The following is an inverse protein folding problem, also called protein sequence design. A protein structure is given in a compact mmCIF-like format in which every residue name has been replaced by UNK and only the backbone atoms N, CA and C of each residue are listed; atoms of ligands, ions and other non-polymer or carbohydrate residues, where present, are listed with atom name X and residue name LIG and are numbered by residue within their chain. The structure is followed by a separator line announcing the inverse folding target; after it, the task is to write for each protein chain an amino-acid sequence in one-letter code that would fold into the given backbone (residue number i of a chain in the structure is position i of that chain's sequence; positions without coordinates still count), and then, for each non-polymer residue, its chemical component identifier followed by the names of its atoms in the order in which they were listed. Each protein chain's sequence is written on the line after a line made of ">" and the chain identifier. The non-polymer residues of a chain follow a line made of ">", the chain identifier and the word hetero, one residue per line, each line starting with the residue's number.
data_IF_549168111873
#
_entry.id   IF_549168111873
#
_cell.length_a   1.000
_cell.length_b   1.000
_cell.length_c   1.000
_cell.angle_alpha   90.00
_cell.angle_beta   90.00
_cell.angle_gamma   90.00
#
_symmetry.space_group_name_H-M   'P 1'
#
loop_
_entity.id
_entity.type
_entity.pdbx_description
1 polymer ?
#
# COMPACT_ATOMS: atom_id res chain seq x y z
N UNK A 1 -4.01 -3.14 -15.90
CA UNK A 1 -3.79 -2.50 -14.57
C UNK A 1 -3.04 -3.59 -13.57
N UNK A 2 -1.31 -3.22 -12.92
CA UNK A 2 -0.79 -4.10 -12.54
C UNK A 2 -1.65 -3.93 -10.84
N UNK A 3 -1.36 -5.43 -9.98
CA UNK A 3 -1.87 -5.81 -8.74
C UNK A 3 -0.70 -6.28 -8.28
N UNK A 4 -0.66 -5.32 -6.96
CA UNK A 4 0.60 -5.13 -5.84
C UNK A 4 -0.04 -5.94 -5.17
N UNK A 5 0.25 -7.50 -4.16
CA UNK A 5 -0.30 -7.81 -2.75
C UNK A 5 0.90 -8.02 -2.12
N UNK A 6 1.35 -7.21 -0.98
CA UNK A 6 2.06 -6.91 -0.29
C UNK A 6 1.71 -7.72 1.00
N UNK A 7 2.29 -8.57 1.20
CA UNK A 7 1.95 -9.60 2.69
C UNK A 7 3.12 -8.66 3.98
N UNK A 8 2.89 -8.50 4.90
CA UNK A 8 3.80 -7.79 6.09
C UNK A 8 4.11 -9.30 6.97
N UNK A 9 4.87 -8.67 7.91
CA UNK A 9 5.09 -9.66 8.80
C UNK A 9 3.87 -9.42 10.39
N UNK A 10 2.96 -8.58 10.17
CA UNK A 10 2.55 -8.22 11.45
C UNK A 10 1.17 -9.16 11.60
N UNK A 11 1.00 -9.65 12.92
CA UNK A 11 -0.70 -10.11 12.61
C UNK A 11 -1.70 -9.52 13.62
N UNK A 12 -1.61 -8.06 13.73
CA UNK A 12 -2.32 -7.39 14.39
C UNK A 12 -2.42 -5.80 13.65
N UNK A 13 -3.24 -5.55 13.57
CA UNK A 13 -4.10 -4.22 12.24
C UNK A 13 -2.83 -3.09 13.26
N UNK A 14 -3.05 -2.80 14.76
CA UNK A 14 -2.39 -1.82 15.35
C UNK A 14 -0.55 -1.55 14.85
N UNK A 15 -0.16 -2.66 15.08
CA UNK A 15 1.45 -2.73 14.41
C UNK A 15 1.60 -2.25 13.28
N UNK A 16 0.81 -3.09 12.51
CA UNK A 16 0.77 -3.04 11.16
C UNK A 16 0.88 -1.41 10.52
N UNK A 17 -0.27 -0.61 11.13
CA UNK A 17 -0.84 0.66 11.21
C UNK A 17 0.32 2.01 11.42
N UNK A 18 0.91 1.44 12.80
CA UNK A 18 1.96 1.90 13.04
C UNK A 18 3.49 1.69 11.96
N UNK A 19 3.70 0.53 11.79
CA UNK A 19 4.87 0.70 10.38
C UNK A 19 4.29 1.41 9.20
N UNK A 20 2.80 1.63 8.90
CA UNK A 20 2.85 1.91 7.68
C UNK A 20 2.79 3.44 7.78
N UNK A 21 2.42 3.79 8.86
CA UNK A 21 2.50 5.48 8.93
C UNK A 21 3.89 6.03 8.63
N UNK A 22 4.94 4.96 8.50
CA UNK A 22 6.28 5.91 7.87
C UNK A 22 6.29 5.71 6.82
N UNK A 23 5.43 5.44 6.03
CA UNK A 23 5.62 5.31 4.49
C UNK A 23 4.26 5.51 3.91
N UNK A 24 3.38 6.27 3.89
CA UNK A 24 1.98 7.03 3.90
C UNK A 24 1.84 8.28 4.54
N UNK A 25 2.07 9.47 3.37
CA UNK A 25 1.10 10.63 3.67
C UNK A 25 -0.03 11.38 3.08
N UNK A 26 -0.46 12.06 2.98
CA UNK A 26 -1.86 12.66 2.65
C UNK A 26 -1.79 12.14 1.30
N UNK A 27 -0.86 12.27 0.54
CA UNK A 27 -1.29 12.32 -1.42
C UNK A 27 -0.35 10.76 -1.61
N UNK A 28 0.26 10.01 -0.51
CA UNK A 28 1.49 9.10 -1.46
C UNK A 28 1.93 7.85 -0.67
N UNK A 29 1.95 6.81 -0.69
CA UNK A 29 2.54 5.58 -0.34
C UNK A 29 3.89 5.08 -0.42
N UNK A 30 4.55 4.77 0.03
CA UNK A 30 5.77 3.64 -0.39
C UNK A 30 5.57 2.43 0.22
N UNK A 31 5.44 1.68 -1.04
CA UNK A 31 5.11 0.06 -0.91
C UNK A 31 6.50 -0.52 -1.53
N UNK A 32 6.54 -2.00 -0.72
CA UNK A 32 7.93 -2.61 -1.01
C UNK A 32 6.80 -3.37 -2.75
N UNK A 33 8.18 -3.38 -3.50
CA UNK A 33 7.98 -3.84 -4.99
C UNK A 33 9.15 -4.17 -6.03
N UNK A 34 9.49 -5.77 -5.83
CA UNK A 34 10.52 -6.10 -6.23
C UNK A 34 10.61 -6.14 -8.06
N UNK A 35 9.49 -6.39 -8.27
CA UNK A 35 9.43 -6.39 -10.26
C UNK A 35 9.34 -4.87 -10.50
N UNK A 36 10.14 -4.38 -11.90
CA UNK A 36 9.86 -3.08 -12.11
C UNK A 36 8.50 -2.51 -13.03
N UNK A 37 8.26 -1.52 -12.18
CA UNK A 37 6.82 -0.84 -12.34
C UNK A 37 6.95 0.51 -13.13
N UNK A 38 6.45 0.79 -14.28
CA UNK A 38 6.98 1.65 -15.47
C UNK A 38 5.89 2.75 -14.51
N UNK A 39 7.08 4.62 -14.94
CA UNK A 39 6.35 5.67 -13.77
C UNK A 39 5.12 5.93 -14.84
N UNK A 40 3.83 6.47 -13.92
CA UNK A 40 2.93 6.46 -14.66
C UNK A 40 1.89 5.48 -14.94
N UNK A 41 2.07 4.22 -14.05
CA UNK A 41 1.42 3.35 -14.70
C UNK A 41 0.22 3.49 -13.09
N UNK A 42 -0.90 2.65 -13.20
CA UNK A 42 -1.83 2.87 -12.19
C UNK A 42 -2.15 1.61 -11.84
N UNK A 43 -1.84 1.08 -10.53
CA UNK A 43 -1.20 -0.13 -9.70
C UNK A 43 -2.34 0.52 -8.73
N UNK A 44 -2.93 -1.40 -8.62
CA UNK A 44 -3.97 -1.09 -7.34
C UNK A 44 -2.66 -2.15 -6.34
N UNK A 45 -3.21 -1.94 -5.07
CA UNK A 45 -2.32 -2.03 -3.77
C UNK A 45 -3.40 -3.03 -2.95
N UNK A 46 -2.95 -3.74 -2.19
CA UNK A 46 -3.37 -4.24 -0.97
C UNK A 46 -2.10 -4.44 -0.32
N UNK A 47 -1.75 -3.85 1.07
CA UNK A 47 -1.06 -4.46 2.19
C UNK A 47 -2.31 -5.75 3.15
N UNK A 48 -1.24 -6.30 3.64
CA UNK A 48 -2.34 -7.52 4.50
C UNK A 48 -1.22 -7.90 5.49
N UNK A 49 -1.87 -8.18 6.56
CA UNK A 49 -1.27 -8.83 7.88
C UNK A 49 -0.89 -9.89 7.48
N UNK A 50 -0.28 -10.86 8.28
CA UNK A 50 0.48 -12.24 7.87
C UNK A 50 -0.23 -13.67 7.45
N UNK A 51 -1.53 -13.16 7.81
CA UNK A 51 -2.54 -14.15 7.51
C UNK A 51 -3.38 -13.94 6.14
N UNK A 52 -3.11 -12.45 5.65
CA UNK A 52 -4.10 -12.22 4.49
C UNK A 52 -4.58 -11.27 4.87
N UNK A 53 -5.42 -10.61 5.93
CA UNK A 53 -6.11 -9.53 6.13
C UNK A 53 -5.83 -8.77 5.51
N UNK A 54 -6.69 -7.91 4.83
CA UNK A 54 -6.10 -6.36 4.35
C UNK A 54 -6.21 -5.22 5.38
N UNK A 55 -5.46 -4.60 5.57
CA UNK A 55 -5.54 -3.63 6.15
C UNK A 55 -5.27 -1.89 5.75
N UNK A 56 -4.73 -1.76 4.58
CA UNK A 56 -5.00 -1.03 3.47
C UNK A 56 -4.82 -1.13 1.83
N UNK A 57 -5.83 -0.65 1.29
CA UNK A 57 -6.15 -1.04 -0.14
C UNK A 57 -6.59 -0.23 -1.02
N UNK A 58 -6.18 0.23 -1.95
CA UNK A 58 -6.11 1.52 -2.62
C UNK A 58 -5.47 1.56 -4.62
N UNK A 59 -5.46 2.54 -4.93
CA UNK A 59 -5.11 2.75 -6.71
C UNK A 59 -3.58 4.19 -6.27
N UNK A 60 -3.27 3.54 -7.01
CA UNK A 60 -2.30 4.66 -6.96
C UNK A 60 -1.12 4.80 -8.53
N UNK A 61 -0.83 6.09 -8.81
CA UNK A 61 -0.32 6.22 -9.92
C UNK A 61 1.16 5.83 -9.41
N UNK A 62 2.12 5.09 -10.21
CA UNK A 62 4.02 4.76 -9.97
C UNK A 62 4.86 6.25 -10.12
N UNK A 63 5.17 6.49 -9.75
CA UNK A 63 6.24 7.95 -9.68
C UNK A 63 7.79 7.18 -9.34
N UNK A 64 8.20 5.72 -9.89
CA UNK A 64 9.45 5.52 -9.66
C UNK A 64 9.44 4.80 -8.43
N UNK A 65 10.58 3.75 -8.30
CA UNK A 65 11.04 2.95 -7.26
C UNK A 65 12.58 3.42 -6.67
N UNK A 66 12.45 3.51 -5.15
CA UNK A 66 14.18 3.71 -4.60
C UNK A 66 13.78 3.00 -3.44
N UNK A 67 15.26 2.27 -3.35
CA UNK A 67 15.80 1.21 -2.33
C UNK A 67 14.35 0.39 -2.14
N UNK A 68 14.27 -0.61 -3.61
CA UNK A 68 13.07 -1.40 -3.36
C UNK A 68 11.44 -1.07 -2.98
N UNK A 69 11.67 0.09 -3.09
CA UNK A 69 10.08 0.80 -2.58
C UNK A 69 9.40 1.29 -4.02
N UNK A 70 8.04 0.92 -4.29
CA UNK A 70 7.27 1.85 -5.19
C UNK A 70 6.82 3.15 -4.72
N UNK A 71 6.95 4.73 -4.92
CA UNK A 71 6.17 5.39 -5.02
C UNK A 71 5.03 5.29 -5.46
N UNK A 72 3.45 5.39 -5.06
CA UNK A 72 2.37 5.64 -5.39
C UNK A 72 1.86 6.66 -4.95
N UNK A 73 1.75 7.79 -5.86
CA UNK A 73 0.91 9.12 -5.36
C UNK A 73 -0.85 8.96 -6.52
N UNK A 74 -1.79 10.05 -6.15
CA UNK A 74 -2.68 10.35 -6.12
C UNK A 74 -3.79 8.97 -6.04
N UNK A 75 -3.43 8.97 -4.71
CA UNK A 75 -4.15 7.56 -4.31
C UNK A 75 -5.90 7.85 -4.37
N UNK A 76 -6.60 6.59 -4.64
CA UNK A 76 -7.66 6.17 -4.58
C UNK A 76 -8.10 5.38 -3.57
N UNK A 77 -8.36 5.53 -2.15
CA UNK A 77 -8.78 4.16 -1.29
C UNK A 77 -9.91 3.87 -1.93
N UNK A 78 -9.94 2.35 -1.70
CA UNK A 78 -11.57 1.74 -1.79
C UNK A 78 -12.09 1.90 -0.91
N UNK A 79 -13.48 2.73 -0.90
CA UNK A 79 -14.54 3.19 0.07
C UNK A 79 -14.89 1.96 1.44
N UNK A 80 -14.80 0.52 0.54
CA UNK A 80 -15.00 -0.63 1.23
C UNK A 80 -14.71 -1.08 2.45
N UNK A 81 -13.56 0.18 2.77
CA UNK A 81 -12.14 0.21 4.56
C UNK A 81 -12.18 1.23 4.98
N UNK A 82 -13.25 1.77 4.90
CA UNK A 82 -13.41 2.43 6.22
C UNK A 82 -13.47 1.62 7.91
N UNK A 83 -12.03 1.45 8.06
CA UNK A 83 -11.66 0.81 9.02
C UNK A 83 -12.52 1.80 10.19
N UNK A 84 -13.69 0.96 10.79
CA UNK A 84 -14.41 1.33 12.09
C UNK A 84 -13.48 1.82 12.82
N UNK A 85 -13.15 2.84 13.38
CA UNK A 85 -13.16 3.78 14.60
C UNK A 85 -14.44 4.31 15.46
N UNK A 86 -14.14 3.02 16.16
CA UNK A 86 -15.01 2.84 16.89
C UNK A 86 -14.39 2.97 19.15
#
# INVERSE_FOLDING_TARGET
>A
SETLDIRTRWTDVADAVEELANHVDDTSVRVPCERPIADGEWVRFAVQLADGTAVLEGVGRAQGKTNGRLLLSLLQFDERNEIMYE
#
